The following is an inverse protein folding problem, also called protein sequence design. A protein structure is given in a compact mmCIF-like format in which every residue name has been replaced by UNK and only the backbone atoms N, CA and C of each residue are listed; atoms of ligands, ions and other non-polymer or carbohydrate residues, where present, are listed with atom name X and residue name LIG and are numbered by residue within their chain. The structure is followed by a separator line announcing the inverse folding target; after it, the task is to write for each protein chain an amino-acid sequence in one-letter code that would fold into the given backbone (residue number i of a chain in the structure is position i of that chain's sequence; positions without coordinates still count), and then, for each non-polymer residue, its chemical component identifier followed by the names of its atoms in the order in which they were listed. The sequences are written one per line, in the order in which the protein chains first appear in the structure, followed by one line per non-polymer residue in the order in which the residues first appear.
data_IF_571057254531
#
_entry.id   IF_571057254531
#
_cell.length_a   1.000
_cell.length_b   1.000
_cell.length_c   1.000
_cell.angle_alpha   90.00
_cell.angle_beta   90.00
_cell.angle_gamma   90.00
#
_symmetry.space_group_name_H-M   'P 1'
#
loop_
_entity.id
_entity.type
_entity.pdbx_description
1 polymer ?
#
# COMPACT_ATOMS: atom_id res chain seq x y z
N UNK A 1 -7.11 18.53 -0.77
CA UNK A 1 -6.49 17.48 -1.40
C UNK A 1 -6.76 16.31 -1.43
N UNK A 2 -7.10 15.01 -1.47
CA UNK A 2 -7.62 13.76 -0.76
C UNK A 2 -6.82 12.79 -0.08
N UNK A 3 -7.18 12.51 0.70
CA UNK A 3 -6.04 11.49 1.49
C UNK A 3 -6.16 10.18 1.12
N UNK A 4 -5.69 9.09 1.75
CA UNK A 4 -6.08 7.96 1.30
C UNK A 4 -5.21 7.37 3.01
N UNK A 5 -6.31 5.87 3.12
CA UNK A 5 -6.00 5.44 4.15
C UNK A 5 -5.48 4.09 3.55
N UNK A 6 -4.35 3.53 3.95
CA UNK A 6 -4.07 2.30 3.62
C UNK A 6 -3.94 1.13 4.75
N UNK A 7 -4.53 0.25 4.75
CA UNK A 7 -4.78 -1.17 5.69
C UNK A 7 -3.75 -2.04 5.03
N UNK A 8 -2.51 -2.32 6.43
CA UNK A 8 -1.74 -3.65 5.58
C UNK A 8 -1.76 -4.35 7.34
N UNK A 9 -1.41 -5.63 7.09
CA UNK A 9 -1.11 -6.96 7.86
C UNK A 9 0.34 -7.17 7.61
N UNK A 10 0.94 -7.42 8.45
CA UNK A 10 2.23 -7.94 9.21
C UNK A 10 2.37 -8.96 9.91
N UNK A 11 2.62 -8.46 11.04
CA UNK A 11 2.02 -9.32 12.92
C UNK A 11 0.83 -8.92 13.44
N UNK A 12 0.50 -7.56 12.95
CA UNK A 12 -0.43 -6.78 13.41
C UNK A 12 -1.31 -6.07 12.56
N UNK A 13 -2.46 -5.45 12.88
CA UNK A 13 -3.26 -4.73 11.46
C UNK A 13 -2.53 -3.48 11.39
N UNK A 14 -2.48 -2.52 10.43
CA UNK A 14 -1.82 -1.08 10.75
C UNK A 14 -2.83 -0.24 9.74
N UNK A 15 -2.87 0.92 10.27
CA UNK A 15 -3.62 1.73 8.61
C UNK A 15 -2.52 2.93 8.80
N UNK A 16 -2.53 3.72 7.78
CA UNK A 16 -1.60 4.43 7.80
C UNK A 16 -2.64 5.47 6.39
N UNK A 17 -2.62 7.29 6.97
CA UNK A 17 -3.14 7.98 5.79
C UNK A 17 -2.07 8.39 5.00
N UNK A 18 -2.38 8.38 3.82
CA UNK A 18 -1.10 9.36 3.40
C UNK A 18 -1.60 10.17 1.94
N UNK A 19 -0.95 11.64 1.45
CA UNK A 19 -1.52 11.96 0.18
C UNK A 19 -1.79 10.82 -0.84
N UNK A 20 -2.46 11.70 -1.57
CA UNK A 20 -2.82 10.30 -3.10
C UNK A 20 -2.14 10.53 -4.02
N UNK A 21 -1.05 11.49 -4.08
CA UNK A 21 0.04 11.57 -4.84
C UNK A 21 1.66 10.70 -4.13
N UNK A 22 1.12 10.49 -3.18
CA UNK A 22 2.49 9.84 -2.82
C UNK A 22 2.69 8.50 -3.26
N UNK A 23 4.46 8.14 -3.85
CA UNK A 23 5.64 7.58 -4.48
C UNK A 23 4.95 6.01 -3.29
N UNK A 24 5.29 4.89 -4.02
CA UNK A 24 5.30 3.10 -3.29
C UNK A 24 6.56 3.63 -2.67
N UNK A 25 7.50 4.38 -2.97
CA UNK A 25 9.13 4.40 -2.62
C UNK A 25 9.06 5.02 -1.34
N UNK A 26 8.21 6.43 -1.32
CA UNK A 26 7.83 6.96 0.20
C UNK A 26 6.79 5.80 1.07
N UNK A 27 5.94 5.58 0.17
CA UNK A 27 5.48 4.64 1.41
C UNK A 27 5.99 3.45 1.92
N UNK A 28 7.25 2.94 0.99
CA UNK A 28 7.86 2.11 1.88
C UNK A 28 8.56 2.87 3.15
N UNK A 29 9.16 3.91 2.82
CA UNK A 29 9.96 4.63 3.90
C UNK A 29 8.97 4.80 5.41
N UNK A 30 7.85 4.89 4.93
CA UNK A 30 6.77 5.73 5.75
C UNK A 30 6.35 4.19 6.95
N UNK A 31 5.96 3.03 6.08
CA UNK A 31 6.19 2.00 6.69
C UNK A 31 7.32 1.29 7.19
N UNK A 32 7.91 1.69 7.17
CA UNK A 32 9.63 0.72 7.52
C UNK A 32 9.88 0.66 8.79
N UNK A 33 9.09 1.80 9.42
CA UNK A 33 9.52 1.88 11.31
C UNK A 33 8.11 0.97 11.70
N UNK A 34 7.16 0.47 11.21
CA UNK A 34 6.11 -0.44 12.00
C UNK A 34 6.32 -1.74 10.83
N UNK A 35 7.13 -2.06 10.55
CA UNK A 35 7.85 -3.47 9.57
C UNK A 35 8.95 -4.14 10.66
N UNK A 36 8.79 -5.34 11.06
CA UNK A 36 9.96 -5.60 11.50
C UNK A 36 10.77 -5.89 10.30
N UNK A 37 10.98 -6.06 8.94
CA UNK A 37 11.70 -6.26 7.78
C UNK A 37 12.38 -5.46 7.34
N UNK A 38 13.32 -5.74 7.01
CA UNK A 38 14.85 -4.19 5.81
C UNK A 38 14.79 -4.27 5.06
N UNK A 39 13.93 -5.59 4.27
CA UNK A 39 13.74 -5.15 2.76
C UNK A 39 12.19 -5.91 2.63
N UNK A 40 11.62 -5.52 2.06
CA UNK A 40 10.39 -5.95 1.39
C UNK A 40 9.69 -5.38 0.53
N UNK A 41 8.31 -6.22 0.05
CA UNK A 41 8.07 -5.63 -1.18
C UNK A 41 6.38 -5.44 -0.96
N UNK A 42 5.84 -4.40 -1.95
CA UNK A 42 4.32 -4.43 -1.56
C UNK A 42 3.76 -4.38 -2.92
N UNK A 43 2.46 -5.35 -2.51
CA UNK A 43 1.59 -5.49 -3.52
C UNK A 43 0.32 -4.92 -2.80
N UNK A 44 -1.00 -5.09 -3.80
CA UNK A 44 -1.95 -4.31 -3.70
C UNK A 44 -2.92 -5.82 -4.13
N UNK A 45 -3.74 -6.19 -3.15
CA UNK A 45 -5.03 -7.25 -3.40
C UNK A 45 -5.91 -6.65 -4.50
N UNK A 46 -5.77 -7.04 -5.50
CA UNK A 46 -7.58 -6.63 -6.00
C UNK A 46 -8.44 -7.75 -5.69
N UNK A 47 -9.29 -7.29 -4.96
CA UNK A 47 -10.36 -8.48 -4.12
C UNK A 47 -11.33 -8.49 -5.81
N UNK A 48 -11.67 -7.77 -6.45
CA UNK A 48 -12.16 -8.00 -7.37
C UNK A 48 -11.87 -9.25 -8.87
N UNK A 49 -10.26 -9.14 -8.62
CA UNK A 49 -9.41 -9.84 -9.57
C UNK A 49 -8.84 -11.26 -8.87
N UNK A 50 -8.82 -11.07 -7.60
CA UNK A 50 -8.38 -12.16 -6.81
C UNK A 50 -7.22 -12.61 -7.56
N UNK A 51 -6.08 -10.94 -7.42
CA UNK A 51 -4.42 -10.89 -8.36
C UNK A 51 -4.01 -9.74 -7.37
N UNK A 52 -2.65 -10.67 -6.66
CA UNK A 52 -1.96 -9.66 -6.04
C UNK A 52 -1.38 -9.21 -7.01
N UNK A 53 -1.01 -7.71 -6.75
CA UNK A 53 -0.01 -7.13 -8.31
C UNK A 53 0.57 -6.21 -7.65
N UNK A 54 2.06 -6.80 -7.88
CA UNK A 54 3.33 -5.48 -7.24
C UNK A 54 3.34 -4.10 -7.96
N UNK A 55 3.87 -3.66 -6.41
CA UNK A 55 3.37 -2.12 -6.67
C UNK A 55 4.51 -1.85 -6.66
N UNK A 56 5.23 -1.53 -8.06
CA UNK A 56 6.76 -0.55 -8.15
C UNK A 56 6.79 0.80 -7.29
N UNK A 57 8.14 0.88 -6.66
CA UNK A 57 8.18 2.01 -6.43
C UNK A 57 8.29 3.23 -6.63
N UNK A 58 8.79 3.24 -8.30
CA UNK A 58 8.68 4.76 -9.12
C UNK A 58 7.19 4.84 -9.03
N UNK A 59 6.43 4.35 -9.10
CA UNK A 59 4.85 4.57 -9.43
C UNK A 59 4.19 5.08 -8.50
N UNK A 60 2.82 5.97 -8.40
CA UNK A 60 2.35 6.47 -7.22
C UNK A 60 1.52 5.75 -7.18
N UNK A 61 0.99 5.63 -5.61
CA UNK A 61 0.22 4.45 -4.49
C UNK A 61 -1.13 4.16 -5.42
N UNK A 62 -1.95 5.37 -6.04
CA UNK A 62 -3.06 5.71 -6.56
C UNK A 62 -3.02 5.23 -7.96
N UNK A 63 -2.45 4.90 -8.38
CA UNK A 63 -1.85 4.44 -9.91
C UNK A 63 -2.73 2.49 -9.55
N UNK A 64 -2.59 2.11 -8.40
CA UNK A 64 -2.56 0.65 -8.45
C UNK A 64 -4.20 0.02 -7.85
N UNK A 65 -5.05 1.21 -7.81
CA UNK A 65 -6.55 1.34 -7.50
C UNK A 65 -6.89 2.27 -7.65
N UNK A 66 -8.46 2.01 -8.04
CA UNK A 66 -9.78 3.19 -8.24
C UNK A 66 -9.92 3.40 -6.86
N UNK A 67 -9.74 5.00 -5.92
CA UNK A 67 -10.71 5.48 -4.60
C UNK A 67 -12.03 5.52 -5.11
N UNK A 68 -12.76 5.85 -6.77
CA UNK A 68 -13.87 5.95 -6.77
C UNK A 68 -14.38 4.46 -6.73
N UNK A 69 -14.21 3.65 -7.04
CA UNK A 69 -14.53 2.19 -6.99
C UNK A 69 -14.45 1.43 -5.52
N UNK A 70 -12.57 1.67 -5.26
CA UNK A 70 -12.61 0.76 -3.77
C UNK A 70 -12.68 1.54 -2.04
N UNK A 71 -12.78 3.05 -3.05
CA UNK A 71 -13.14 3.89 -1.55
C UNK A 71 -12.12 4.54 -1.28
N UNK A 72 -11.78 4.78 0.00
CA UNK A 72 -10.06 5.68 1.08
C UNK A 72 -9.50 4.51 1.38
N UNK A 73 -10.01 3.05 1.97
CA UNK A 73 -9.47 1.69 2.10
C UNK A 73 -9.10 1.15 1.76
N UNK A 74 -7.55 1.15 1.26
CA UNK A 74 -7.25 -0.05 0.28
C UNK A 74 -6.14 -0.77 1.23
N UNK A 75 -6.26 -2.53 0.92
CA UNK A 75 -5.62 -3.51 1.80
C UNK A 75 -4.48 -3.86 0.79
N UNK A 76 -3.56 -3.76 1.41
CA UNK A 76 -1.67 -3.93 0.26
C UNK A 76 -1.56 -4.62 1.64
N UNK A 77 -0.50 -5.62 0.84
CA UNK A 77 0.45 -6.66 1.38
C UNK A 77 1.30 -6.66 1.08
N UNK A 78 2.70 -6.58 2.20
CA UNK A 78 3.80 -6.47 2.64
C UNK A 78 4.47 -8.09 2.99
N UNK A 79 5.70 -8.13 1.66
CA UNK A 79 6.27 -9.29 2.29
C UNK A 79 7.77 -8.97 1.91
N UNK A 80 8.30 -9.62 2.66
CA UNK A 80 9.81 -10.09 3.00
C UNK A 80 10.74 -10.36 1.58
N UNK A 81 11.46 -10.17 1.37
CA UNK A 81 12.11 -10.26 0.08
C UNK A 81 13.40 -11.17 0.23
#
# INVERSE_FOLDING_TARGET
MANITLNYRVSSDYSINIPQNTTVANLKIMIKNNVPFTNFDLYINDTAQDVKKYMDPQNMVSQYFDINRLGNHIHILVYER
#
